data_IF_443337659249
#
_entry.id   IF_443337659249
#
_cell.length_a   1.000
_cell.length_b   1.000
_cell.length_c   1.000
_cell.angle_alpha   90.00
_cell.angle_beta   90.00
_cell.angle_gamma   90.00
#
_symmetry.space_group_name_H-M   'P 1'
#
loop_
_entity.id
_entity.type
_entity.pdbx_description
1 polymer ?
#
# COMPACT_ATOMS: atom_id res chain seq x y z
N UNK A 1 -44.66 3.27 -16.38
CA UNK A 1 -44.84 2.23 -15.48
C UNK A 1 -44.02 2.28 -14.31
N UNK A 2 -44.78 1.79 -13.15
CA UNK A 2 -43.70 1.99 -12.24
C UNK A 2 -43.21 0.47 -11.82
N UNK A 3 -41.88 0.52 -11.54
CA UNK A 3 -41.20 -0.84 -11.21
C UNK A 3 -41.74 -1.20 -10.28
N UNK A 4 -41.65 -2.59 -9.90
CA UNK A 4 -41.95 -3.46 -8.91
C UNK A 4 -40.82 -3.23 -8.09
N UNK A 5 -41.14 -3.50 -6.16
CA UNK A 5 -40.68 -3.18 -5.42
C UNK A 5 -39.39 -3.88 -5.10
N UNK A 6 -38.31 -3.46 -5.25
CA UNK A 6 -36.84 -4.23 -5.14
C UNK A 6 -37.22 -5.30 -3.54
N UNK A 7 -36.36 -6.55 -3.52
CA UNK A 7 -36.34 -7.26 -2.97
C UNK A 7 -35.71 -7.16 -1.79
N UNK A 8 -35.98 -7.27 -0.87
CA UNK A 8 -34.99 -6.84 0.41
C UNK A 8 -33.80 -7.70 0.24
N UNK A 9 -32.78 -7.17 0.33
CA UNK A 9 -31.82 -7.35 0.36
C UNK A 9 -30.88 -7.32 1.59
N UNK A 10 -30.54 -8.01 2.18
CA UNK A 10 -29.39 -8.31 3.19
C UNK A 10 -28.37 -6.80 3.14
N UNK A 11 -27.73 -6.80 2.25
CA UNK A 11 -26.46 -5.63 2.11
C UNK A 11 -27.13 -4.41 1.60
N UNK A 12 -27.78 -5.04 0.60
CA UNK A 12 -27.88 -3.51 -0.81
C UNK A 12 -29.00 -2.72 0.03
N UNK A 13 -28.55 -1.08 -0.31
CA UNK A 13 -29.26 -0.27 0.27
C UNK A 13 -29.13 0.10 1.85
N UNK A 14 -28.40 -0.55 2.50
CA UNK A 14 -28.01 -0.47 4.09
C UNK A 14 -27.19 0.45 4.28
N UNK A 15 -26.66 0.98 5.17
CA UNK A 15 -25.09 1.80 6.15
C UNK A 15 -24.44 0.84 6.72
N UNK A 16 -23.78 -0.27 6.17
CA UNK A 16 -23.08 -1.02 6.48
C UNK A 16 -21.55 -0.39 6.93
N UNK A 17 -21.08 -0.63 8.31
CA UNK A 17 -20.19 0.04 8.70
C UNK A 17 -18.71 -0.74 8.17
N UNK A 18 -17.73 0.46 8.09
CA UNK A 18 -16.48 -0.47 7.06
C UNK A 18 -15.91 -1.17 8.04
N UNK A 19 -15.56 -2.14 8.17
CA UNK A 19 -14.71 -3.36 8.81
C UNK A 19 -13.30 -3.08 9.22
N UNK A 20 -13.02 -2.15 8.05
CA UNK A 20 -10.95 -1.96 8.30
C UNK A 20 -11.01 -0.85 8.91
N UNK A 21 -12.24 0.13 8.91
CA UNK A 21 -12.29 1.60 9.49
C UNK A 21 -11.69 1.43 10.68
N UNK A 22 -11.71 0.99 12.00
CA UNK A 22 -11.37 0.77 13.33
C UNK A 22 -9.49 0.51 13.03
N UNK A 23 -9.11 -0.61 12.45
CA UNK A 23 -7.74 -0.62 12.28
C UNK A 23 -7.12 0.23 12.16
N UNK A 24 -7.05 0.96 10.83
CA UNK A 24 -6.82 1.93 9.73
C UNK A 24 -6.69 3.44 10.95
N UNK A 25 -7.85 3.41 11.59
CA UNK A 25 -7.54 4.94 12.26
C UNK A 25 -6.94 4.93 13.49
N UNK A 26 -7.14 3.38 14.29
CA UNK A 26 -6.30 3.40 15.19
C UNK A 26 -4.42 3.47 15.62
N UNK A 27 -3.95 2.82 13.83
CA UNK A 27 -3.14 2.56 13.83
C UNK A 27 -2.86 1.68 13.99
N UNK A 28 -3.48 0.18 14.13
CA UNK A 28 -3.62 -0.81 13.80
C UNK A 28 -3.38 -1.69 13.08
N UNK A 29 -3.77 -1.27 11.88
CA UNK A 29 -3.49 -1.78 10.85
C UNK A 29 -1.71 -2.07 10.35
N UNK A 30 -2.08 -3.30 10.43
CA UNK A 30 -0.21 -3.43 9.68
C UNK A 30 0.18 -3.29 8.06
N UNK A 31 1.17 -2.78 7.64
CA UNK A 31 1.32 -2.70 6.47
C UNK A 31 2.83 -3.16 6.24
N UNK A 32 3.01 -3.30 4.64
CA UNK A 32 4.61 -4.01 4.61
C UNK A 32 5.87 -3.42 5.25
N UNK A 33 5.79 -2.10 5.59
CA UNK A 33 6.72 -1.03 6.29
C UNK A 33 6.50 -1.27 7.73
N UNK A 34 5.67 -2.21 8.62
CA UNK A 34 5.65 -2.18 9.67
C UNK A 34 6.06 -3.85 9.99
N UNK A 35 6.57 -4.11 9.37
CA UNK A 35 7.17 -5.42 9.53
C UNK A 35 8.82 -5.38 10.21
N UNK A 36 9.26 -5.71 11.13
CA UNK A 36 10.25 -5.91 11.77
C UNK A 36 10.57 -7.44 12.48
N UNK A 37 11.53 -8.26 11.49
CA UNK A 37 12.40 -9.67 11.33
C UNK A 37 13.11 -9.58 11.62
N UNK A 38 14.01 -10.72 12.63
CA UNK A 38 15.17 -11.16 12.74
C UNK A 38 16.10 -11.21 11.61
N UNK A 39 17.02 -10.45 11.53
CA UNK A 39 18.42 -9.98 10.61
C UNK A 39 17.89 -9.57 8.95
N UNK A 40 16.43 -8.31 9.36
CA UNK A 40 16.08 -7.85 7.93
C UNK A 40 17.42 -7.08 7.80
N UNK A 41 17.57 -6.79 6.53
CA UNK A 41 18.01 -5.89 5.40
C UNK A 41 17.42 -5.14 4.87
N UNK A 42 18.03 -3.61 4.58
CA UNK A 42 17.20 -2.31 3.97
C UNK A 42 18.57 -2.00 3.35
N UNK A 43 17.73 -2.02 2.18
CA UNK A 43 18.26 -1.35 0.69
C UNK A 43 17.48 -0.11 0.30
N UNK A 44 18.35 0.85 -0.32
CA UNK A 44 17.91 1.94 -0.93
C UNK A 44 18.53 2.21 -2.11
N UNK A 45 18.20 2.64 -3.20
CA UNK A 45 18.47 2.84 -4.02
C UNK A 45 19.14 4.01 -4.95
N UNK A 46 20.43 3.85 -5.57
CA UNK A 46 20.60 5.17 -6.21
C UNK A 46 19.90 5.04 -7.46
N UNK A 47 19.30 6.39 -7.58
CA UNK A 47 18.68 6.75 -8.71
C UNK A 47 19.15 7.78 -9.94
N UNK A 48 18.96 7.33 -11.11
CA UNK A 48 19.50 8.77 -12.35
C UNK A 48 18.99 9.60 -11.91
N UNK A 49 20.19 11.00 -11.87
CA UNK A 49 19.56 12.17 -12.06
C UNK A 49 18.90 12.77 -13.38
N UNK A 50 19.09 11.83 -14.93
CA UNK A 50 18.85 12.04 -15.92
C UNK A 50 17.81 11.30 -16.79
N UNK A 51 16.96 11.80 -17.03
CA UNK A 51 15.85 11.23 -17.75
C UNK A 51 15.95 10.11 -18.76
N UNK A 52 17.74 10.71 -19.57
CA UNK A 52 18.36 9.52 -20.66
C UNK A 52 19.49 9.74 -20.63
N UNK A 53 20.27 9.39 -20.12
CA UNK A 53 22.02 9.03 -20.17
C UNK A 53 21.85 7.51 -20.76
N UNK A 54 23.16 7.23 -20.85
CA UNK A 54 23.82 5.75 -21.16
C UNK A 54 25.03 6.00 -19.73
N UNK A 55 24.37 4.51 -18.89
CA UNK A 55 25.65 4.86 -17.73
C UNK A 55 26.95 4.19 -17.90
N UNK A 56 28.08 4.77 -17.86
CA UNK A 56 29.49 3.98 -17.92
C UNK A 56 29.98 3.67 -17.12
N UNK A 57 29.84 4.33 -15.50
CA UNK A 57 30.48 3.59 -14.95
C UNK A 57 30.03 3.99 -13.30
N UNK A 58 30.48 3.89 -12.22
CA UNK A 58 29.82 3.71 -10.76
C UNK A 58 30.83 3.41 -9.83
N UNK A 59 31.14 4.25 -9.64
CA UNK A 59 31.73 4.15 -7.74
C UNK A 59 30.85 3.61 -6.73
N UNK A 60 30.94 2.56 -5.94
CA UNK A 60 30.75 1.81 -4.72
C UNK A 60 31.50 2.00 -3.59
N UNK A 61 32.85 2.07 -4.28
CA UNK A 61 34.16 2.02 -3.00
C UNK A 61 33.15 2.30 -1.38
N UNK A 62 32.57 3.91 -1.37
CA UNK A 62 31.67 4.05 -0.09
C UNK A 62 30.91 3.58 0.33
N UNK A 63 30.31 2.54 -0.37
CA UNK A 63 28.82 1.91 -0.06
C UNK A 63 29.10 0.34 0.12
N UNK A 64 30.20 0.12 0.42
CA UNK A 64 30.57 -1.47 0.84
C UNK A 64 31.48 -1.48 2.11
#
# INVERSE_FOLDING_TARGET
MASAPAPDYRLLGRRIPYIEGPLKVTGRAEYTDDLSRPNQLVGRLLRSPWPHARLTSIDVRAAR
#
